data_IF_020661891671
#
_entry.id   IF_020661891671
#
_cell.length_a   1.000
_cell.length_b   1.000
_cell.length_c   1.000
_cell.angle_alpha   90.00
_cell.angle_beta   90.00
_cell.angle_gamma   90.00
#
_symmetry.space_group_name_H-M   'P 1'
#
loop_
_entity.id
_entity.type
_entity.pdbx_description
1 polymer ?
#
# COMPACT_ATOMS: atom_id res chain seq x y z
N UNK A 1 14.78 18.12 26.97
CA UNK A 1 14.81 18.80 27.57
C UNK A 1 14.67 20.37 26.38
N UNK A 2 13.81 21.22 26.35
CA UNK A 2 13.89 22.44 25.86
C UNK A 2 13.19 21.81 23.97
N UNK A 3 12.95 21.35 23.86
CA UNK A 3 11.76 21.22 22.40
C UNK A 3 10.88 21.61 22.73
N UNK A 4 9.46 21.91 21.87
CA UNK A 4 8.19 22.21 21.86
C UNK A 4 7.28 21.11 21.20
N UNK A 5 6.23 21.31 20.96
CA UNK A 5 5.51 19.95 20.95
C UNK A 5 5.90 19.86 19.20
N UNK A 6 5.81 21.20 18.73
CA UNK A 6 5.87 21.38 17.14
C UNK A 6 7.74 20.82 16.54
N UNK A 7 8.42 20.83 17.38
CA UNK A 7 9.29 20.23 17.44
C UNK A 7 9.50 18.27 16.88
N UNK A 8 8.83 18.26 18.18
CA UNK A 8 8.68 16.81 18.03
C UNK A 8 7.73 16.17 17.29
N UNK A 9 6.26 16.62 16.99
CA UNK A 9 5.54 15.87 15.96
C UNK A 9 5.86 15.66 14.44
N UNK A 10 7.19 16.16 14.04
CA UNK A 10 7.57 15.58 12.70
C UNK A 10 8.61 15.18 12.86
N UNK A 11 9.41 14.91 14.29
CA UNK A 11 10.67 13.98 14.29
C UNK A 11 10.15 12.76 13.65
N UNK A 12 10.45 12.29 12.88
CA UNK A 12 10.64 10.32 12.08
C UNK A 12 11.14 9.89 13.27
N UNK A 13 12.66 10.51 13.72
CA UNK A 13 13.52 9.11 14.68
C UNK A 13 12.83 8.95 15.69
N UNK A 14 11.82 9.65 16.37
CA UNK A 14 10.90 9.60 17.80
C UNK A 14 9.72 8.02 17.55
N UNK A 15 9.90 7.54 15.96
CA UNK A 15 9.14 6.34 15.24
C UNK A 15 8.31 6.90 15.57
N UNK A 16 6.82 5.83 14.58
CA UNK A 16 5.44 6.09 14.34
C UNK A 16 4.81 6.12 15.71
N UNK A 17 4.94 5.41 16.60
CA UNK A 17 4.43 5.51 17.97
C UNK A 17 4.45 6.23 19.04
N UNK A 18 4.98 6.82 18.77
CA UNK A 18 5.06 8.03 19.96
C UNK A 18 4.69 9.39 19.06
N UNK A 19 5.06 9.60 17.73
CA UNK A 19 4.11 10.39 16.88
C UNK A 19 2.94 10.54 16.99
N UNK A 20 1.99 9.30 16.99
CA UNK A 20 0.60 8.83 17.06
C UNK A 20 0.00 9.47 18.48
N UNK A 21 0.99 9.26 19.34
CA UNK A 21 0.79 9.78 20.72
C UNK A 21 0.87 11.07 20.94
N UNK A 22 1.75 11.99 20.52
CA UNK A 22 2.19 13.08 20.01
C UNK A 22 1.16 14.44 19.66
N UNK A 23 0.15 13.58 18.41
CA UNK A 23 -0.76 14.31 17.41
C UNK A 23 -1.84 14.03 17.83
N UNK A 24 -1.91 13.19 18.47
CA UNK A 24 -3.55 12.84 19.14
C UNK A 24 -3.70 13.94 20.78
N UNK A 25 -2.22 13.93 21.47
CA UNK A 25 -2.15 14.56 22.99
C UNK A 25 -2.28 16.26 22.13
N UNK A 26 -1.81 16.29 21.37
CA UNK A 26 -1.74 18.08 20.66
C UNK A 26 -2.88 18.10 20.38
N UNK A 27 -4.05 17.36 19.58
CA UNK A 27 -5.26 17.08 18.94
C UNK A 27 -6.08 17.56 20.08
N UNK A 28 -5.92 17.06 21.57
CA UNK A 28 -6.79 16.68 22.42
C UNK A 28 -6.80 18.05 22.80
N UNK A 29 -5.95 18.20 23.20
CA UNK A 29 -5.61 19.90 24.07
C UNK A 29 -5.81 21.04 22.89
N UNK A 30 -5.81 20.65 21.94
CA UNK A 30 -6.21 21.88 20.81
C UNK A 30 -7.94 21.85 20.80
N UNK A 31 -8.86 20.79 21.15
CA UNK A 31 -9.79 20.78 20.48
C UNK A 31 -10.09 20.11 19.11
N UNK A 32 -9.10 19.82 18.40
CA UNK A 32 -8.71 19.08 17.11
C UNK A 32 -8.33 17.79 16.33
N UNK A 33 -9.28 17.14 15.75
CA UNK A 33 -8.68 15.92 15.15
C UNK A 33 -7.28 15.67 14.73
N UNK A 34 -6.65 14.77 14.77
CA UNK A 34 -5.00 15.15 14.56
C UNK A 34 -4.65 15.37 12.59
N UNK A 35 -5.90 14.63 11.70
CA UNK A 35 -5.69 15.17 10.85
C UNK A 35 -5.56 16.83 10.05
N UNK A 36 -5.44 17.31 11.01
CA UNK A 36 -5.88 19.17 10.89
C UNK A 36 -4.62 19.85 11.43
N UNK A 37 -3.94 18.63 11.89
CA UNK A 37 -2.53 19.04 12.44
C UNK A 37 -1.41 18.38 11.23
N UNK A 38 -1.70 17.79 10.55
CA UNK A 38 -1.25 17.07 9.33
C UNK A 38 -1.41 17.94 7.90
N UNK A 39 -2.31 18.75 7.95
CA UNK A 39 -2.83 19.72 6.85
C UNK A 39 -4.46 19.75 6.66
N UNK A 40 -4.68 20.02 5.43
CA UNK A 40 -6.11 20.39 4.63
C UNK A 40 -6.76 18.91 4.40
N UNK A 41 -7.88 19.18 4.92
CA UNK A 41 -8.48 17.59 4.46
C UNK A 41 -9.08 17.59 2.90
N UNK A 42 -8.59 16.89 2.30
CA UNK A 42 -9.14 16.01 0.66
C UNK A 42 -10.11 15.05 0.64
N UNK A 43 -10.50 14.42 1.71
CA UNK A 43 -11.72 13.40 1.75
C UNK A 43 -11.65 13.07 2.97
N UNK A 44 -13.43 12.35 3.19
CA UNK A 44 -14.28 12.26 4.14
C UNK A 44 -13.51 10.59 4.82
N UNK A 45 -13.15 9.82 3.82
CA UNK A 45 -13.17 8.57 3.98
C UNK A 45 -11.21 8.13 3.51
N UNK A 46 -11.04 6.71 4.25
CA UNK A 46 -10.10 6.35 3.44
C UNK A 46 -10.31 4.55 3.20
N UNK A 47 -9.94 4.59 2.69
CA UNK A 47 -10.22 2.84 2.07
C UNK A 47 -9.04 2.17 2.47
N UNK A 48 -9.70 0.84 3.13
CA UNK A 48 -8.60 -0.16 4.16
C UNK A 48 -8.86 -1.34 3.14
N UNK A 49 -7.28 -1.96 2.93
CA UNK A 49 -7.71 -3.51 2.33
C UNK A 49 -7.33 -4.57 3.51
N UNK A 50 -8.35 -5.67 3.47
CA UNK A 50 -7.36 -7.09 4.56
C UNK A 50 -6.10 -7.33 4.01
N UNK A 51 -5.53 -7.84 4.89
CA UNK A 51 -4.19 -8.28 4.29
C UNK A 51 -3.67 -9.79 5.33
N UNK A 52 -3.18 -10.36 3.97
CA UNK A 52 -3.10 -12.16 4.58
C UNK A 52 -1.36 -12.53 4.24
N UNK A 53 -1.12 -13.29 5.03
CA UNK A 53 0.26 -14.04 5.13
C UNK A 53 -0.14 -14.77 3.77
N UNK A 54 1.28 -15.69 3.79
CA UNK A 54 1.42 -16.76 3.29
C UNK A 54 0.70 -17.92 3.82
N UNK A 55 -0.46 -18.45 3.28
CA UNK A 55 -1.04 -19.68 3.37
C UNK A 55 -1.73 -20.22 2.17
N UNK A 56 -2.32 -21.48 2.60
CA UNK A 56 -2.99 -22.65 1.90
C UNK A 56 -3.91 -21.84 0.96
N UNK A 57 -4.56 -22.12 -0.26
CA UNK A 57 -5.50 -21.19 -1.21
C UNK A 57 -6.79 -21.57 -0.28
N UNK A 58 -7.38 -23.01 0.60
CA UNK A 58 -8.35 -22.43 1.33
C UNK A 58 -8.35 -21.73 2.30
N UNK A 59 -7.24 -21.12 2.89
CA UNK A 59 -7.35 -20.25 3.94
C UNK A 59 -6.95 -19.05 3.58
N UNK A 60 -6.79 -18.52 2.20
CA UNK A 60 -6.85 -17.67 1.89
C UNK A 60 -8.56 -17.50 1.42
N UNK A 61 -9.03 -18.24 0.85
CA UNK A 61 -10.37 -18.32 0.62
C UNK A 61 -11.31 -17.61 1.82
N UNK A 62 -11.01 -18.52 2.76
CA UNK A 62 -11.58 -18.38 4.02
C UNK A 62 -11.57 -16.56 4.23
N UNK A 63 -10.11 -16.39 4.40
CA UNK A 63 -9.77 -15.25 4.97
C UNK A 63 -10.26 -13.89 3.63
N UNK A 64 -10.88 -14.00 2.81
CA UNK A 64 -11.46 -13.34 1.71
C UNK A 64 -12.60 -13.19 2.33
N UNK A 65 -13.43 -14.50 2.54
CA UNK A 65 -14.75 -13.96 2.63
C UNK A 65 -14.83 -13.97 4.25
N UNK A 66 -13.97 -13.92 5.23
CA UNK A 66 -14.02 -12.86 6.77
C UNK A 66 -14.01 -11.49 6.10
N UNK A 67 -13.01 -11.18 5.49
CA UNK A 67 -12.95 -9.27 4.70
C UNK A 67 -14.34 -9.59 4.61
N UNK A 68 -15.07 -9.79 3.65
CA UNK A 68 -16.05 -9.48 3.04
C UNK A 68 -17.43 -9.18 4.02
N UNK A 69 -17.37 -10.00 4.56
CA UNK A 69 -18.35 -10.27 6.41
C UNK A 69 -17.72 -9.02 6.98
N UNK A 70 -16.66 -8.24 7.19
CA UNK A 70 -16.31 -7.47 7.88
C UNK A 70 -16.25 -6.06 6.92
N UNK A 71 -16.79 -6.07 5.66
CA UNK A 71 -16.92 -5.24 5.07
C UNK A 71 -15.68 -4.53 3.88
N UNK A 72 -14.64 -5.20 4.10
CA UNK A 72 -13.55 -5.16 3.27
C UNK A 72 -13.83 -5.77 1.48
N UNK A 73 -13.46 -4.98 0.65
CA UNK A 73 -13.66 -4.60 -0.41
C UNK A 73 -12.32 -5.30 -1.38
N UNK A 74 -11.03 -5.24 -0.82
CA UNK A 74 -9.66 -5.67 -1.44
C UNK A 74 -9.28 -6.43 -0.35
N UNK A 75 -8.43 -7.22 -0.65
CA UNK A 75 -7.23 -8.36 -0.04
C UNK A 75 -6.32 -8.10 -0.79
N UNK A 76 -4.84 -7.72 0.49
CA UNK A 76 -3.64 -8.10 -0.18
C UNK A 76 -2.89 -9.35 0.12
N UNK A 77 -2.56 -10.24 -0.60
CA UNK A 77 -2.29 -11.11 -0.09
C UNK A 77 -0.55 -11.62 -0.56
N UNK A 78 0.11 -12.48 0.05
CA UNK A 78 1.74 -12.11 -0.48
C UNK A 78 1.79 -13.58 -1.09
N UNK A 79 2.02 -13.07 -2.37
CA UNK A 79 1.82 -14.05 -3.44
C UNK A 79 2.98 -14.60 -3.60
N UNK A 80 3.60 -16.18 -3.78
CA UNK A 80 4.74 -16.45 -3.81
C UNK A 80 5.25 -17.24 -4.86
N UNK A 81 5.79 -17.80 -5.31
CA UNK A 81 6.57 -18.70 -6.50
C UNK A 81 5.98 -20.18 -6.31
N UNK A 82 6.12 -20.22 -4.82
CA UNK A 82 5.71 -21.83 -4.83
C UNK A 82 4.47 -22.29 -4.18
N UNK A 83 3.99 -21.08 -4.16
CA UNK A 83 1.88 -21.46 -4.24
C UNK A 83 1.72 -21.73 -6.18
N UNK A 84 0.55 -22.43 -5.90
CA UNK A 84 -0.27 -22.75 -6.96
C UNK A 84 -1.34 -21.68 -7.02
N UNK A 85 -1.22 -20.17 -7.65
CA UNK A 85 -1.86 -18.94 -7.81
C UNK A 85 -3.01 -19.14 -8.56
N UNK A 86 -3.08 -19.87 -9.48
CA UNK A 86 -4.00 -19.80 -9.93
C UNK A 86 -5.59 -20.96 -9.62
N UNK A 87 -4.81 -22.15 -8.26
CA UNK A 87 -5.81 -22.77 -8.14
C UNK A 87 -6.15 -21.50 -6.74
N UNK A 88 -5.25 -20.89 -5.83
CA UNK A 88 -5.75 -20.06 -5.49
C UNK A 88 -6.63 -18.49 -5.22
N UNK A 89 -6.14 -18.07 -6.13
CA UNK A 89 -7.14 -16.94 -6.65
C UNK A 89 -8.78 -17.45 -7.14
N UNK A 90 -8.52 -19.13 -8.08
CA UNK A 90 -9.64 -19.53 -8.21
C UNK A 90 -10.39 -19.62 -6.86
N UNK A 91 -9.74 -20.00 -5.94
CA UNK A 91 -10.96 -20.70 -4.64
C UNK A 91 -11.12 -19.09 -4.18
N UNK A 92 -10.71 -18.56 -4.30
CA UNK A 92 -10.77 -16.92 -3.70
C UNK A 92 -11.99 -16.77 -4.79
N UNK A 93 -12.38 -16.23 -5.83
CA UNK A 93 -13.42 -16.07 -6.77
C UNK A 93 -14.53 -16.54 -6.07
N UNK A 94 -14.71 -17.91 -5.59
CA UNK A 94 -15.87 -18.64 -5.83
C UNK A 94 -16.53 -17.97 -4.42
N UNK A 95 -15.99 -17.25 -3.35
CA UNK A 95 -16.40 -17.15 -2.40
C UNK A 95 -16.75 -15.45 -1.93
N UNK A 96 -16.35 -14.80 -3.31
CA UNK A 96 -15.72 -13.56 -3.09
C UNK A 96 -17.16 -12.69 -4.22
N UNK A 97 -17.47 -11.62 -3.83
CA UNK A 97 -18.29 -10.64 -4.94
C UNK A 97 -17.50 -10.54 -5.58
N UNK A 98 -18.10 -9.96 -7.32
CA UNK A 98 -17.44 -9.88 -8.28
C UNK A 98 -16.20 -8.29 -8.20
N UNK A 99 -16.66 -7.59 -7.62
CA UNK A 99 -16.11 -6.66 -7.46
C UNK A 99 -14.53 -6.64 -6.19
N UNK A 100 -14.84 -7.42 -5.68
CA UNK A 100 -13.50 -7.43 -4.80
C UNK A 100 -12.14 -7.88 -4.87
N UNK A 101 -11.27 -7.32 -4.76
CA UNK A 101 -10.34 -6.86 -5.50
C UNK A 101 -8.69 -7.27 -4.94
N UNK A 102 -7.87 -8.07 -5.43
CA UNK A 102 -6.84 -8.66 -4.91
C UNK A 102 -5.60 -7.71 -5.27
N UNK A 103 -4.63 -7.36 -4.41
CA UNK A 103 -3.26 -7.41 -4.63
C UNK A 103 -2.43 -8.27 -4.31
N UNK A 104 -1.32 -8.77 -5.00
CA UNK A 104 -0.43 -9.77 -5.27
C UNK A 104 0.89 -8.77 -4.98
N UNK A 105 1.51 -8.91 -3.60
CA UNK A 105 2.69 -8.62 -3.11
C UNK A 105 3.73 -10.17 -3.77
N UNK A 106 4.55 -9.54 -4.43
CA UNK A 106 5.22 -11.29 -4.66
C UNK A 106 6.87 -11.02 -4.23
N UNK A 107 6.98 -9.63 -3.17
CA UNK A 107 8.52 -9.54 -2.49
C UNK A 107 9.46 -9.86 -3.66
N UNK A 108 9.41 -9.45 -4.41
CA UNK A 108 10.78 -9.85 -5.71
C UNK A 108 11.22 -11.07 -5.81
N UNK A 109 9.92 -11.80 -5.68
CA UNK A 109 10.26 -13.41 -5.75
C UNK A 109 10.14 -14.17 -7.02
N UNK A 110 10.02 -13.36 -7.81
CA UNK A 110 9.71 -13.45 -9.67
C UNK A 110 10.78 -13.50 -10.28
N UNK A 111 11.97 -12.79 -9.35
CA UNK A 111 13.70 -13.31 -10.50
C UNK A 111 14.16 -12.17 -11.36
N UNK A 112 13.32 -11.99 -12.57
CA UNK A 112 13.60 -11.24 -13.54
C UNK A 112 12.60 -11.01 -14.18
N UNK A 113 12.67 -9.95 -15.18
CA UNK A 113 11.43 -9.41 -15.86
C UNK A 113 11.01 -10.50 -17.09
N UNK A 114 12.19 -11.43 -17.70
CA UNK A 114 11.40 -12.45 -18.74
C UNK A 114 10.35 -13.05 -17.94
N UNK A 115 11.14 -13.77 -16.79
CA UNK A 115 10.11 -15.15 -16.52
C UNK A 115 8.71 -14.28 -15.64
N UNK A 116 8.92 -13.03 -14.95
CA UNK A 116 7.68 -12.35 -14.25
C UNK A 116 6.60 -11.78 -15.47
N UNK A 117 7.18 -11.30 -16.44
CA UNK A 117 6.14 -11.09 -17.42
C UNK A 117 5.39 -12.14 -17.93
N UNK A 118 6.15 -13.31 -17.88
CA UNK A 118 5.90 -14.78 -18.31
C UNK A 118 4.53 -15.18 -17.73
N UNK A 119 4.51 -15.09 -16.46
CA UNK A 119 3.67 -15.23 -15.57
C UNK A 119 2.78 -14.46 -14.77
N UNK A 120 2.87 -13.34 -15.12
CA UNK A 120 1.99 -12.07 -14.01
C UNK A 120 1.13 -12.11 -15.64
N UNK A 121 1.50 -11.94 -16.85
CA UNK A 121 0.44 -12.56 -17.44
C UNK A 121 -0.93 -13.03 -17.65
N UNK A 122 -0.28 -14.35 -17.12
CA UNK A 122 -1.59 -15.42 -17.22
C UNK A 122 -2.11 -15.09 -15.99
N UNK A 123 -1.64 -14.34 -14.77
CA UNK A 123 -2.50 -14.10 -14.01
C UNK A 123 -4.02 -13.24 -14.34
N UNK A 124 -3.77 -12.26 -15.56
CA UNK A 124 -4.65 -11.09 -16.28
C UNK A 124 -6.22 -11.64 -16.61
N UNK A 125 -5.97 -12.79 -16.68
CA UNK A 125 -7.09 -13.82 -16.95
C UNK A 125 -8.38 -13.18 -15.60
N UNK A 126 -7.96 -12.67 -14.49
CA UNK A 126 -8.44 -12.85 -13.55
C UNK A 126 -9.01 -11.70 -13.30
N UNK A 127 -10.14 -10.88 -13.11
CA UNK A 127 -10.82 -9.50 -12.84
C UNK A 127 -10.30 -8.98 -11.40
N UNK A 128 -10.51 -9.83 -10.90
CA UNK A 128 -10.07 -9.54 -9.16
C UNK A 128 -8.54 -9.22 -9.24
N UNK A 129 -7.51 -9.68 -9.80
CA UNK A 129 -6.38 -9.36 -9.78
C UNK A 129 -6.41 -7.98 -9.77
N UNK A 130 -6.14 -6.71 -9.43
CA UNK A 130 -5.79 -5.49 -9.47
C UNK A 130 -4.60 -4.50 -9.63
N UNK A 131 -3.98 -5.71 -8.98
CA UNK A 131 -2.58 -5.01 -8.76
C UNK A 131 -1.40 -5.83 -8.38
N UNK A 132 0.06 -5.55 -9.45
CA UNK A 132 0.89 -6.51 -8.57
C UNK A 132 2.18 -5.73 -7.93
N UNK A 133 2.72 -6.08 -6.50
CA UNK A 133 3.30 -5.49 -6.08
C UNK A 133 4.82 -5.84 -5.98
N UNK A 134 5.97 -5.33 -6.20
CA UNK A 134 7.01 -5.88 -6.36
C UNK A 134 7.47 -7.32 -6.90
N UNK A 135 6.79 -7.12 -8.54
CA UNK A 135 7.39 -8.25 -8.89
C UNK A 135 9.02 -9.11 -8.59
N UNK A 136 9.46 -8.60 -9.23
CA UNK A 136 11.08 -8.37 -9.44
C UNK A 136 12.10 -7.63 -7.88
N UNK A 137 13.64 -7.76 -7.95
CA UNK A 137 14.22 -7.26 -6.96
C UNK A 137 13.76 -5.26 -7.42
N UNK A 138 13.74 -4.57 -6.89
CA UNK A 138 13.33 -2.71 -6.80
C UNK A 138 14.24 -2.45 -7.56
N UNK A 139 15.80 -3.04 -7.53
CA UNK A 139 16.85 -2.13 -8.10
C UNK A 139 16.94 -2.68 -9.65
N UNK A 140 16.27 -3.16 -9.80
CA UNK A 140 16.27 -3.41 -11.55
C UNK A 140 15.10 -2.92 -11.93
N UNK A 141 15.75 -1.79 -12.41
CA UNK A 141 15.44 -0.54 -13.17
C UNK A 141 14.70 -1.03 -13.96
N UNK A 142 15.74 -1.38 -15.43
CA UNK A 142 15.22 -2.15 -16.82
C UNK A 142 13.79 -2.78 -16.71
N UNK A 143 14.10 -3.77 -15.81
CA UNK A 143 13.17 -5.02 -15.86
C UNK A 143 11.98 -4.41 -14.86
N UNK A 144 11.79 -3.76 -14.25
CA UNK A 144 10.73 -3.33 -13.44
C UNK A 144 9.65 -2.45 -14.24
N UNK A 145 10.47 -1.56 -15.56
CA UNK A 145 9.75 -0.70 -16.48
C UNK A 145 9.45 -1.62 -17.73
N UNK A 146 10.34 -2.75 -18.23
CA UNK A 146 9.70 -3.80 -18.50
C UNK A 146 8.04 -4.37 -18.64
N UNK A 147 8.23 -5.03 -17.10
CA UNK A 147 7.25 -5.50 -16.48
C UNK A 147 5.55 -4.80 -16.30
N UNK A 148 5.87 -3.16 -15.93
CA UNK A 148 4.99 -1.87 -15.95
C UNK A 148 4.61 -2.45 -17.36
N UNK A 149 5.22 -1.75 -18.35
CA UNK A 149 4.77 -1.60 -19.93
C UNK A 149 4.60 -2.96 -20.63
N UNK A 150 4.90 -4.14 -19.80
CA UNK A 150 3.70 -5.25 -20.81
C UNK A 150 2.21 -5.69 -19.85
N UNK A 151 2.08 -5.43 -18.75
CA UNK A 151 1.21 -5.62 -18.28
C UNK A 151 -0.25 -4.62 -17.89
N UNK A 152 -1.45 -5.08 -17.95
CA UNK A 152 -2.32 -4.43 -18.05
C UNK A 152 -2.59 -3.79 -16.51
N UNK A 153 -2.16 -4.76 -15.49
CA UNK A 153 -2.29 -4.07 -14.22
C UNK A 153 -1.25 -3.30 -13.31
N UNK A 154 -1.92 -2.56 -12.97
CA UNK A 154 -1.06 -1.45 -12.34
C UNK A 154 0.30 -1.96 -11.04
N UNK A 155 1.14 -1.52 -11.44
CA UNK A 155 2.43 -2.03 -10.76
C UNK A 155 3.03 -1.62 -9.48
N UNK A 156 3.09 -1.70 -8.71
CA UNK A 156 3.15 -1.23 -7.14
C UNK A 156 4.47 -1.00 -6.46
N UNK A 157 5.59 -0.32 -6.30
CA UNK A 157 6.74 -0.40 -5.79
C UNK A 157 6.99 0.35 -4.58
N UNK A 158 7.94 0.24 -3.08
CA UNK A 158 7.87 0.70 -2.14
C UNK A 158 8.71 2.34 -2.29
N UNK A 159 7.98 3.27 -1.80
CA UNK A 159 8.82 4.81 -2.37
C UNK A 159 10.27 4.61 -1.95
N UNK A 160 11.12 5.44 -2.87
CA UNK A 160 12.12 5.21 -2.71
C UNK A 160 13.41 4.28 -2.66
N UNK A 161 12.75 3.12 -3.85
CA UNK A 161 13.23 2.15 -3.97
C UNK A 161 12.42 1.40 -5.31
N UNK A 162 13.73 2.10 -6.27
CA UNK A 162 14.67 2.73 -6.78
C UNK A 162 14.39 4.57 -5.94
N UNK A 163 16.12 4.72 -6.03
CA UNK A 163 15.84 6.33 -5.98
C UNK A 163 14.63 7.21 -6.31
N UNK A 164 13.81 7.87 -5.90
CA UNK A 164 12.52 8.73 -6.45
C UNK A 164 12.75 8.99 -7.80
N UNK A 165 13.88 9.62 -7.94
CA UNK A 165 14.00 10.41 -9.10
C UNK A 165 14.49 9.46 -10.33
N UNK A 166 14.90 8.88 -10.32
CA UNK A 166 15.22 7.03 -10.91
C UNK A 166 14.07 6.61 -11.43
N UNK A 167 13.09 6.53 -10.21
CA UNK A 167 11.46 5.54 -10.38
C UNK A 167 10.61 6.83 -11.47
N UNK A 168 10.80 7.86 -11.32
CA UNK A 168 10.04 8.86 -12.00
C UNK A 168 10.32 9.27 -13.37
N UNK A 169 12.03 9.03 -14.16
CA UNK A 169 12.78 9.48 -15.17
C UNK A 169 12.54 7.97 -15.93
N UNK A 170 12.22 6.86 -15.20
CA UNK A 170 12.71 5.41 -15.82
C UNK A 170 11.35 5.20 -16.15
N UNK A 171 9.99 5.54 -15.18
CA UNK A 171 8.57 5.31 -14.85
C UNK A 171 7.97 4.03 -14.68
N UNK A 172 8.78 3.58 -13.73
CA UNK A 172 8.67 1.86 -13.37
C UNK A 172 8.02 1.25 -12.39
N UNK A 173 6.99 2.41 -12.33
CA UNK A 173 5.93 2.00 -11.78
C UNK A 173 4.30 2.99 -11.54
N UNK A 174 3.71 2.74 -11.81
CA UNK A 174 2.45 3.12 -11.47
C UNK A 174 1.75 4.03 -10.70
N UNK A 175 2.24 3.53 -9.12
CA UNK A 175 1.86 4.43 -7.80
C UNK A 175 3.20 3.21 -6.73
N UNK A 176 2.60 3.84 -5.25
CA UNK A 176 3.60 3.78 -4.36
C UNK A 176 2.94 2.59 -3.28
N UNK A 177 3.92 2.18 -2.63
CA UNK A 177 3.68 1.77 -0.79
C UNK A 177 4.45 2.91 -0.51
N UNK A 178 4.01 3.42 0.52
CA UNK A 178 4.36 4.48 1.31
C UNK A 178 4.11 4.08 2.89
N UNK A 179 5.91 4.06 3.52
CA UNK A 179 5.75 3.49 5.04
C UNK A 179 6.83 4.73 5.53
N UNK A 180 6.60 5.47 6.62
CA UNK A 180 7.35 6.15 6.75
C UNK A 180 6.64 6.75 8.42
N UNK A 181 7.23 7.85 8.78
CA UNK A 181 7.54 8.48 9.88
C UNK A 181 6.53 9.83 9.41
N UNK A 182 5.17 10.56 9.94
CA UNK A 182 4.53 11.45 9.62
C UNK A 182 5.17 12.80 8.44
N UNK A 183 6.36 13.14 8.62
CA UNK A 183 7.02 14.17 7.91
C UNK A 183 7.68 13.51 6.83
N UNK A 184 8.18 12.58 6.86
CA UNK A 184 8.59 11.50 5.55
C UNK A 184 6.93 11.03 4.81
N UNK A 185 6.16 10.58 5.17
CA UNK A 185 4.49 10.63 4.32
C UNK A 185 4.62 11.89 3.64
N UNK A 186 4.35 12.75 4.76
CA UNK A 186 3.76 14.20 3.97
C UNK A 186 4.80 14.62 2.59
N UNK A 187 6.22 14.42 2.60
CA UNK A 187 6.96 14.92 1.69
C UNK A 187 7.08 14.00 0.50
N UNK A 188 6.64 12.60 0.63
CA UNK A 188 6.13 11.93 -0.29
C UNK A 188 5.15 11.91 -0.97
N UNK A 189 4.07 12.34 0.04
CA UNK A 189 2.67 12.02 -0.76
C UNK A 189 2.92 13.58 -1.52
N UNK A 190 3.15 14.59 -0.71
CA UNK A 190 3.52 15.87 -2.08
C UNK A 190 4.29 16.04 -3.75
N UNK A 191 5.26 14.78 -2.95
CA UNK A 191 5.80 13.85 -4.68
C UNK A 191 4.97 13.22 -5.16
N UNK A 192 4.39 12.62 -4.55
CA UNK A 192 3.48 11.30 -5.44
C UNK A 192 2.21 12.18 -6.35
N UNK A 193 1.73 13.15 -5.64
CA UNK A 193 0.85 14.76 -5.96
C UNK A 193 1.38 14.76 -7.10
N UNK A 194 2.63 15.48 -7.25
CA UNK A 194 3.13 16.49 -8.27
C UNK A 194 3.46 15.30 -9.55
N UNK A 195 3.94 14.47 -9.08
CA UNK A 195 3.90 12.89 -10.33
C UNK A 195 2.37 12.83 -10.89
N UNK A 196 1.61 12.70 -10.00
CA UNK A 196 0.10 12.19 -10.66
C UNK A 196 0.18 10.48 -10.16
N UNK A 197 1.34 10.24 -9.08
CA UNK A 197 0.80 8.57 -8.94
C UNK A 197 0.51 8.38 -7.93
N UNK A 198 -0.63 7.29 -7.83
CA UNK A 198 -1.34 7.26 -6.55
C UNK A 198 -0.75 5.85 -5.79
N UNK A 199 -1.31 6.08 -4.35
CA UNK A 199 -0.24 5.35 -3.60
C UNK A 199 -1.50 4.81 -2.07
N UNK A 200 -0.87 3.78 -1.90
CA UNK A 200 -1.13 3.33 -0.58
C UNK A 200 -0.41 3.18 0.75
N UNK A 201 -1.05 3.45 2.34
CA UNK A 201 -0.30 3.98 3.25
C UNK A 201 -0.12 2.09 3.58
N UNK A 202 1.06 1.92 3.75
CA UNK A 202 1.09 0.43 4.60
C UNK A 202 2.05 0.68 6.04
N UNK A 203 0.39 0.44 7.00
CA UNK A 203 1.58 1.08 7.91
C UNK A 203 0.90 -0.05 9.38
N UNK A 204 1.38 -0.93 9.19
CA UNK A 204 0.75 -2.75 9.81
C UNK A 204 0.87 -2.73 11.29
N UNK A 205 -0.13 -2.49 11.91
CA UNK A 205 -0.08 -2.80 13.39
C UNK A 205 -1.69 -3.05 14.08
N UNK A 206 -1.90 -2.49 14.65
CA UNK A 206 -3.41 -2.38 15.79
C UNK A 206 -4.24 -1.17 14.91
N UNK A 207 -5.42 -1.42 15.83
CA UNK A 207 -6.87 -0.42 15.38
C UNK A 207 -6.13 1.21 15.58
N UNK A 208 -4.86 1.81 16.81
CA UNK A 208 -4.45 2.34 16.38
C UNK A 208 -3.95 3.22 15.31
N UNK A 209 -2.94 2.36 14.61
CA UNK A 209 -2.57 2.86 13.86
C UNK A 209 -3.60 2.52 12.05
N UNK A 210 -4.58 1.52 12.47
CA UNK A 210 -5.53 2.23 11.05
C UNK A 210 -6.24 3.72 11.41
N UNK A 211 -6.40 3.43 12.69
CA UNK A 211 -6.76 5.38 12.91
C UNK A 211 -6.41 6.47 12.40
N UNK A 212 -5.02 6.24 12.40
CA UNK A 212 -3.95 6.80 12.14
C UNK A 212 -3.53 7.20 10.52
N UNK A 213 -3.89 5.71 9.31
CA UNK A 213 -3.98 5.64 8.37
C UNK A 213 -5.32 6.56 8.13
N UNK A 214 -6.36 6.86 8.28
CA UNK A 214 -7.16 7.26 8.33
C UNK A 214 -6.93 8.69 8.20
N UNK A 215 -5.94 9.23 9.62
CA UNK A 215 -6.12 10.59 9.74
C UNK A 215 -5.23 11.19 7.85
N UNK A 216 -3.98 10.32 7.84
CA UNK A 216 -3.37 10.22 6.72
C UNK A 216 -3.69 10.33 5.69
N UNK A 217 -4.47 10.16 5.59
CA UNK A 217 -5.37 9.21 4.46
C UNK A 217 -6.15 10.54 4.06
N UNK A 218 -6.45 11.23 4.51
CA UNK A 218 -7.65 12.24 4.93
C UNK A 218 -7.13 13.49 4.21
N UNK A 219 -5.57 13.86 4.59
CA UNK A 219 -4.82 14.82 3.81
C UNK A 219 -3.86 14.91 2.96
N UNK A 220 -3.74 13.40 2.73
CA UNK A 220 -2.83 12.76 1.50
C UNK A 220 -3.60 12.88 0.28
N UNK A 221 -3.58 13.96 -0.84
CA UNK A 221 -4.35 13.29 -2.28
C UNK A 221 -4.33 12.32 -2.95
N UNK A 222 -3.17 11.63 -2.79
CA UNK A 222 -2.77 10.60 -4.10
C UNK A 222 -2.94 9.16 -3.01
N UNK A 223 -3.16 9.20 -2.19
CA UNK A 223 -3.67 8.04 -1.25
C UNK A 223 -4.79 7.69 -1.51
N UNK A 224 -5.12 6.71 -2.92
CA UNK A 224 -6.03 6.70 -3.50
C UNK A 224 -6.36 4.55 -3.20
N UNK A 225 -5.58 4.17 -2.65
CA UNK A 225 -5.30 2.80 -3.34
C UNK A 225 -5.86 2.43 -1.45
N UNK A 226 -6.33 1.43 -1.32
CA UNK A 226 -6.95 0.66 -0.13
C UNK A 226 -5.70 0.93 1.00
N UNK A 227 -5.37 1.41 1.68
CA UNK A 227 -4.27 1.04 3.09
C UNK A 227 -4.33 -0.21 3.64
N UNK A 228 -2.92 -0.46 4.39
CA UNK A 228 -2.89 -1.91 4.58
C UNK A 228 -2.46 -1.07 6.07
N UNK A 229 -3.04 -1.88 6.77
CA UNK A 229 -2.93 -2.00 8.57
C UNK A 229 -2.89 -3.06 9.72
#
# INVERSE_FOLDING_TARGET
VGKTAADLLWDDALGAGVQMALFDAVGKKLGTPAYRLLGNKVRDWCPLSWWAMDMPAKDWARQCADAVKAGYMTAKLKARTWYDLHNAIGAIIKVVPPQFKLDLDFNATLGNAASAVEFLSTLEQYEQVAMIETPIPQGDVAGNAQIRNRLDRPVAMHFGSPPIMTTLQHDVTDGFVVCAGANSIMQQSAISDAANKPFWLQLVGTGITTTWAAHLGAVCPQAKWPAIT
#
